data_IF_835505169846
#
_entry.id   IF_835505169846
#
_cell.length_a   1.000
_cell.length_b   1.000
_cell.length_c   1.000
_cell.angle_alpha   90.00
_cell.angle_beta   90.00
_cell.angle_gamma   90.00
#
_symmetry.space_group_name_H-M   'P 1'
#
loop_
_entity.id
_entity.type
_entity.pdbx_description
1 polymer ?
#
# COMPACT_ATOMS: atom_id res chain seq x y z
N UNK A 1 -46.75 10.51 -14.20
CA UNK A 1 -45.85 9.75 -13.47
C UNK A 1 -44.81 8.84 -13.93
N UNK A 2 -45.13 7.83 -15.29
CA UNK A 2 -44.30 7.02 -16.09
C UNK A 2 -42.72 7.94 -15.99
N UNK A 3 -42.36 9.18 -16.11
CA UNK A 3 -40.95 9.72 -16.43
C UNK A 3 -40.66 9.38 -14.98
N UNK A 4 -40.97 9.96 -13.57
CA UNK A 4 -40.30 10.21 -12.52
C UNK A 4 -39.95 9.12 -12.61
N UNK A 5 -40.38 7.76 -12.56
CA UNK A 5 -39.73 6.41 -12.29
C UNK A 5 -38.41 6.20 -13.12
N UNK A 6 -38.17 6.68 -13.84
CA UNK A 6 -37.00 6.38 -14.67
C UNK A 6 -35.82 7.28 -14.12
N UNK A 7 -36.27 8.65 -14.17
CA UNK A 7 -34.76 9.06 -12.36
C UNK A 7 -34.61 8.38 -11.67
N UNK A 8 -35.30 7.92 -10.75
CA UNK A 8 -34.99 7.45 -9.84
C UNK A 8 -33.77 6.21 -10.23
N UNK A 9 -34.42 5.45 -11.26
CA UNK A 9 -33.27 4.12 -11.74
C UNK A 9 -32.24 4.73 -11.62
N UNK A 10 -31.66 5.81 -12.84
CA UNK A 10 -30.62 6.65 -12.87
C UNK A 10 -30.36 7.13 -11.89
N UNK A 11 -30.40 7.85 -10.98
CA UNK A 11 -29.99 8.21 -9.04
C UNK A 11 -29.57 6.94 -8.49
N UNK A 12 -30.31 5.80 -8.66
CA UNK A 12 -29.82 4.61 -7.96
C UNK A 12 -28.82 4.20 -8.47
N UNK A 13 -28.47 4.14 -10.05
CA UNK A 13 -26.88 3.36 -10.86
C UNK A 13 -25.76 4.88 -9.99
N UNK A 14 -26.20 5.85 -10.24
CA UNK A 14 -25.25 6.68 -9.71
C UNK A 14 -24.47 6.45 -8.34
N UNK A 15 -25.85 6.28 -7.88
CA UNK A 15 -25.18 6.31 -6.05
C UNK A 15 -24.70 5.09 -5.81
N UNK A 16 -24.95 3.67 -6.86
CA UNK A 16 -24.22 2.54 -6.48
C UNK A 16 -23.09 2.58 -7.33
N UNK A 17 -22.27 3.24 -8.19
CA UNK A 17 -21.43 3.75 -8.89
C UNK A 17 -20.10 4.71 -8.06
N UNK A 18 -20.79 5.51 -7.41
CA UNK A 18 -20.45 6.38 -6.25
C UNK A 18 -19.27 6.17 -5.23
N UNK A 19 -19.33 4.83 -4.98
CA UNK A 19 -18.34 4.24 -3.84
C UNK A 19 -17.11 3.70 -4.28
N UNK A 20 -16.25 4.19 -5.03
CA UNK A 20 -14.96 3.84 -5.04
C UNK A 20 -13.64 4.75 -4.48
N UNK A 21 -14.29 4.74 -3.20
CA UNK A 21 -13.28 4.98 -1.90
C UNK A 21 -11.95 3.88 -2.54
N UNK A 22 -10.76 4.95 -2.73
CA UNK A 22 -9.77 4.04 -2.96
C UNK A 22 -9.43 4.25 -1.35
N UNK A 23 -9.87 3.19 -0.56
CA UNK A 23 -9.41 2.65 0.42
C UNK A 23 -7.43 2.29 0.22
N UNK A 24 -6.84 2.85 0.36
CA UNK A 24 -5.34 2.41 0.70
C UNK A 24 -5.38 1.38 1.93
N UNK A 25 -5.37 0.27 1.29
CA UNK A 25 -5.10 -0.96 2.31
C UNK A 25 -4.15 -0.69 2.62
N UNK A 26 -3.43 -0.47 4.22
CA UNK A 26 -2.51 -0.84 4.89
C UNK A 26 -2.79 -2.05 4.78
N UNK A 27 -1.62 -3.23 4.22
CA UNK A 27 -1.22 -4.70 3.75
C UNK A 27 -0.17 -5.37 4.83
N UNK A 28 0.40 -4.23 5.63
CA UNK A 28 0.66 -4.53 6.61
C UNK A 28 1.21 -3.68 7.80
N UNK A 29 1.02 -3.65 8.98
CA UNK A 29 1.16 -3.02 9.84
C UNK A 29 2.30 -2.99 11.36
N UNK A 30 3.69 -2.77 11.66
CA UNK A 30 3.89 -2.92 12.84
C UNK A 30 4.77 -1.76 13.80
N UNK A 31 4.87 -1.95 14.53
CA UNK A 31 5.78 -0.29 15.41
C UNK A 31 6.65 -0.16 14.69
N UNK A 32 6.97 -0.59 13.66
CA UNK A 32 8.61 0.17 13.22
C UNK A 32 8.49 0.08 11.51
N UNK A 33 7.47 -0.40 10.90
CA UNK A 33 7.24 -0.36 9.53
C UNK A 33 5.86 -0.49 9.06
N UNK A 34 5.18 0.13 8.28
CA UNK A 34 3.83 0.26 7.10
C UNK A 34 3.99 0.04 6.20
N UNK A 35 3.13 -0.57 5.50
CA UNK A 35 3.21 -1.05 4.39
C UNK A 35 2.10 -0.78 3.32
N UNK A 36 1.76 0.18 2.15
CA UNK A 36 0.48 0.31 1.71
C UNK A 36 0.63 -0.12 0.56
N UNK A 37 -0.43 -0.70 -0.28
CA UNK A 37 -0.49 -0.43 -1.53
C UNK A 37 -1.37 0.45 -2.65
N UNK A 38 0.17 1.12 -3.37
CA UNK A 38 -0.50 1.95 -4.25
C UNK A 38 -1.46 1.89 -4.87
N UNK A 39 -0.88 0.88 -6.10
CA UNK A 39 -1.48 0.44 -7.02
C UNK A 39 -0.95 -1.59 -7.11
N UNK A 40 -1.51 -2.59 -8.34
CA UNK A 40 -0.96 -3.65 -8.03
C UNK A 40 -0.04 -4.16 -8.32
N UNK A 41 1.03 -3.47 -9.05
CA UNK A 41 2.11 -3.30 -8.72
C UNK A 41 3.17 -2.62 -8.02
N UNK A 42 3.36 -1.52 -7.25
CA UNK A 42 3.94 -0.48 -6.55
C UNK A 42 2.87 -0.56 -5.24
N UNK A 43 4.16 -0.79 -4.10
CA UNK A 43 4.05 -0.70 -2.63
C UNK A 43 4.50 0.64 -1.81
N UNK A 44 4.09 0.93 -1.10
CA UNK A 44 4.71 1.87 -0.33
C UNK A 44 4.81 1.08 0.80
N UNK A 45 6.47 1.37 1.20
CA UNK A 45 6.68 1.33 2.94
C UNK A 45 6.70 2.24 3.56
N UNK A 46 6.84 2.01 4.72
CA UNK A 46 6.79 3.06 5.66
C UNK A 46 7.78 2.79 6.92
N UNK A 47 8.97 3.72 7.25
CA UNK A 47 9.60 3.12 8.67
C UNK A 47 9.37 4.09 9.35
N UNK A 48 9.19 3.90 11.08
CA UNK A 48 9.29 5.18 11.57
C UNK A 48 9.91 4.87 12.93
N UNK A 49 10.59 5.92 12.99
CA UNK A 49 12.05 6.89 13.78
C UNK A 49 11.47 7.44 15.26
N UNK A 50 11.73 6.83 16.46
CA UNK A 50 10.98 8.36 17.22
C UNK A 50 12.27 8.82 17.28
N UNK A 51 12.20 10.22 17.11
CA UNK A 51 13.07 11.57 17.34
C UNK A 51 12.60 12.21 18.39
N UNK A 52 13.08 12.51 19.73
CA UNK A 52 12.99 13.32 20.46
C UNK A 52 11.61 13.51 21.08
N UNK A 53 10.65 12.42 21.38
CA UNK A 53 9.21 11.91 21.82
C UNK A 53 8.36 11.83 20.05
N UNK A 54 8.94 12.55 19.39
CA UNK A 54 7.63 12.46 17.96
C UNK A 54 8.36 11.65 17.01
N UNK A 55 6.93 10.89 16.60
CA UNK A 55 7.39 9.62 15.68
C UNK A 55 7.63 10.51 13.99
N UNK A 56 8.57 9.81 13.24
CA UNK A 56 9.02 10.68 11.85
C UNK A 56 9.02 9.30 11.06
N UNK A 57 8.06 9.26 10.16
CA UNK A 57 7.98 8.23 9.37
C UNK A 57 8.93 9.06 7.88
N UNK A 58 9.60 7.72 7.56
CA UNK A 58 10.18 7.74 6.32
C UNK A 58 10.06 6.58 5.34
N UNK A 59 9.39 7.40 3.86
CA UNK A 59 8.98 6.34 2.80
C UNK A 59 9.74 5.98 1.97
N UNK A 60 9.81 5.01 1.60
CA UNK A 60 10.21 4.70 -0.02
C UNK A 60 9.00 3.39 -0.59
N UNK A 61 9.50 2.96 -1.40
CA UNK A 61 8.38 1.96 -2.38
C UNK A 61 9.25 0.54 -2.73
N UNK A 62 8.18 -0.26 -3.17
CA UNK A 62 9.24 -1.95 -3.47
C UNK A 62 8.03 -1.89 -5.23
N UNK A 63 8.22 -2.20 -5.84
CA UNK A 63 7.88 -2.33 -7.36
C UNK A 63 7.82 -3.59 -7.75
N UNK A 64 6.72 -4.26 -8.17
CA UNK A 64 6.90 -5.96 -8.44
C UNK A 64 7.04 -5.74 -9.92
N UNK A 65 8.33 -6.80 -10.16
CA UNK A 65 8.18 -6.99 -11.82
C UNK A 65 8.31 -8.64 -12.07
N UNK A 66 7.18 -9.32 -12.09
CA UNK A 66 7.07 -10.49 -12.42
C UNK A 66 7.69 -11.02 -11.29
N UNK A 67 8.46 -12.49 -10.87
CA UNK A 67 9.31 -13.05 -9.78
C UNK A 67 10.50 -11.80 -9.53
N UNK A 68 10.46 -10.78 -9.72
CA UNK A 68 11.87 -9.45 -9.43
C UNK A 68 11.07 -8.75 -8.19
N UNK A 69 11.53 -8.21 -7.14
CA UNK A 69 11.49 -6.80 -6.52
C UNK A 69 12.52 -5.90 -6.63
N UNK A 70 12.61 -4.54 -6.64
CA UNK A 70 12.74 -3.77 -6.42
C UNK A 70 12.47 -2.73 -5.59
N UNK A 71 13.50 -2.36 -4.44
CA UNK A 71 13.11 -2.11 -3.69
C UNK A 71 13.92 -0.34 -3.61
N UNK A 72 13.04 0.83 -3.48
CA UNK A 72 13.59 1.94 -3.30
C UNK A 72 13.74 2.67 -2.18
N UNK A 73 14.66 3.06 -1.91
CA UNK A 73 15.07 3.71 -0.14
C UNK A 73 15.08 2.62 1.11
N UNK A 74 15.88 2.51 1.28
CA UNK A 74 15.93 1.41 2.40
C UNK A 74 15.30 2.02 3.88
N UNK A 75 14.45 1.13 4.24
CA UNK A 75 14.09 1.09 5.95
C UNK A 75 15.06 2.10 6.97
N UNK A 76 14.65 2.71 7.78
CA UNK A 76 15.51 3.48 8.38
C UNK A 76 16.30 2.73 9.47
N UNK A 77 16.20 1.34 9.49
CA UNK A 77 17.29 0.68 10.31
C UNK A 77 17.13 -0.69 10.13
N UNK A 78 17.96 -1.43 10.61
CA UNK A 78 18.04 -2.90 10.28
C UNK A 78 17.03 -3.92 10.85
N UNK A 79 16.15 -3.51 11.94
CA UNK A 79 14.84 -4.18 12.04
C UNK A 79 13.75 -3.95 10.79
N UNK A 80 13.87 -2.97 10.62
CA UNK A 80 12.52 -2.89 9.88
C UNK A 80 12.81 -2.83 8.49
N UNK A 81 14.02 -2.98 8.16
CA UNK A 81 14.21 -3.61 6.51
C UNK A 81 14.07 -5.18 6.78
N UNK A 82 14.56 -5.75 7.87
CA UNK A 82 14.14 -7.43 7.80
C UNK A 82 12.89 -7.56 7.77
N UNK A 83 11.66 -6.48 8.61
CA UNK A 83 10.37 -6.84 8.54
C UNK A 83 9.70 -6.27 6.90
N UNK A 84 10.26 -5.75 6.39
CA UNK A 84 9.67 -5.62 4.91
C UNK A 84 10.37 -6.43 4.14
N UNK A 85 11.94 -7.01 4.07
CA UNK A 85 12.07 -8.16 3.32
C UNK A 85 11.01 -9.41 4.06
N UNK A 86 10.57 -9.88 4.67
CA UNK A 86 10.14 -11.12 5.65
C UNK A 86 8.65 -11.29 4.92
N UNK A 87 8.44 -9.56 4.93
CA UNK A 87 6.55 -9.12 3.97
C UNK A 87 6.54 -9.70 3.03
N UNK A 88 7.87 -8.70 2.18
CA UNK A 88 8.18 -9.51 0.48
C UNK A 88 8.21 -10.79 0.41
N UNK A 89 9.07 -11.59 0.90
CA UNK A 89 9.06 -13.10 0.96
C UNK A 89 7.71 -13.74 1.07
N UNK A 90 6.90 -13.49 2.35
CA UNK A 90 5.76 -14.36 2.29
C UNK A 90 4.65 -13.86 1.54
N UNK A 91 4.69 -12.79 0.89
CA UNK A 91 3.63 -12.49 -0.01
C UNK A 91 3.86 -12.52 -1.12
N UNK A 92 5.29 -12.03 -1.93
CA UNK A 92 5.37 -12.67 -3.37
C UNK A 92 5.97 -13.31 -3.65
N UNK A 93 6.87 -14.14 -3.11
CA UNK A 93 7.86 -15.34 -3.34
C UNK A 93 9.13 -14.41 -4.44
N UNK A 94 9.68 -13.80 -4.56
CA UNK A 94 10.17 -13.18 -5.81
C UNK A 94 11.73 -14.39 -5.69
N UNK A 95 11.95 -14.67 -6.78
CA UNK A 95 13.03 -15.15 -7.15
C UNK A 95 14.85 -14.17 -6.98
N UNK A 96 14.46 -12.85 -6.61
CA UNK A 96 15.40 -11.69 -6.50
C UNK A 96 14.72 -10.40 -5.59
N UNK A 97 15.23 -9.93 -5.14
CA UNK A 97 15.25 -8.84 -4.17
C UNK A 97 16.16 -8.02 -4.44
N UNK A 98 16.00 -6.16 -5.13
CA UNK A 98 16.92 -5.50 -5.47
C UNK A 98 17.18 -4.28 -4.68
N UNK A 99 17.65 -3.74 -3.91
CA UNK A 99 17.76 -2.80 -3.26
C UNK A 99 18.29 -1.62 -4.05
N UNK A 100 18.17 -0.61 -3.77
CA UNK A 100 18.20 1.00 -4.90
C UNK A 100 18.46 2.34 -4.18
#
# INVERSE_FOLDING_TARGET
>A
MKYMARYLIFIAVILLLGCSRSSRCSLCESSNLKIEKIVEQICKHVSVVNYKGNLVGFNGEFSIFGENIVVLDSSTDDLATLELLDYIEVNFHPNRIVAI
#
